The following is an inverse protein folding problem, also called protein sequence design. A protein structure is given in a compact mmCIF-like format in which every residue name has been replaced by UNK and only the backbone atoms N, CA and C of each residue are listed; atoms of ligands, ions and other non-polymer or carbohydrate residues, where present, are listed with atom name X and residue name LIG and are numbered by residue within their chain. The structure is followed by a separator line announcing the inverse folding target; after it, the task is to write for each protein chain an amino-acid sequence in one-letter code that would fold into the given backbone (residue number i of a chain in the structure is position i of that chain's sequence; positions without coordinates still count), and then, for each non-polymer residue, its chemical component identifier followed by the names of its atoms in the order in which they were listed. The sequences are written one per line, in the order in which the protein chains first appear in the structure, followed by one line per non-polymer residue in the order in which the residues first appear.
data_IF_512028277357
#
_entry.id   IF_512028277357
#
_cell.length_a   1.000
_cell.length_b   1.000
_cell.length_c   1.000
_cell.angle_alpha   90.00
_cell.angle_beta   90.00
_cell.angle_gamma   90.00
#
_symmetry.space_group_name_H-M   'P 1'
#
loop_
_entity.id
_entity.type
_entity.pdbx_description
1 polymer ?
#
# COMPACT_ATOMS: atom_id res chain seq x y z
N UNK A 1 0.82 -6.20 12.72
CA UNK A 1 0.54 -6.77 11.35
C UNK A 1 1.90 -6.52 10.34
N UNK A 2 2.54 -5.40 10.20
CA UNK A 2 3.69 -4.77 9.13
C UNK A 2 4.83 -5.67 10.02
N UNK A 3 4.97 -5.67 11.55
CA UNK A 3 6.23 -6.27 11.39
C UNK A 3 6.69 -7.70 10.76
N UNK A 4 5.77 -8.55 10.71
CA UNK A 4 5.63 -10.20 10.24
C UNK A 4 5.90 -9.78 8.82
N UNK A 5 6.16 -9.12 8.04
CA UNK A 5 6.52 -9.05 6.66
C UNK A 5 7.70 -8.97 6.76
N UNK A 6 7.88 -9.59 5.25
CA UNK A 6 9.05 -9.48 4.47
C UNK A 6 10.02 -8.48 4.16
N UNK A 7 10.87 -8.31 4.58
CA UNK A 7 11.66 -7.08 4.22
C UNK A 7 11.11 -5.45 5.04
N UNK A 8 10.52 -5.80 6.46
CA UNK A 8 9.49 -5.00 7.05
C UNK A 8 10.37 -4.07 7.74
N UNK A 9 11.72 -4.06 7.66
CA UNK A 9 12.56 -2.89 8.09
C UNK A 9 12.41 -1.78 6.73
N UNK A 10 12.22 -2.05 5.79
CA UNK A 10 12.08 -1.13 4.63
C UNK A 10 10.76 -0.52 4.73
N UNK A 11 9.89 -1.01 5.17
CA UNK A 11 8.61 -0.17 5.27
C UNK A 11 9.35 0.88 5.73
N UNK A 12 8.47 2.03 5.20
CA UNK A 12 8.21 3.78 5.54
C UNK A 12 7.47 3.32 7.01
N UNK A 13 7.79 4.28 7.49
CA UNK A 13 7.06 5.30 8.62
C UNK A 13 5.98 5.24 8.27
N UNK A 14 4.70 5.53 9.19
CA UNK A 14 3.19 5.67 8.65
C UNK A 14 2.92 7.28 7.90
N UNK A 15 3.60 7.80 8.63
CA UNK A 15 3.17 9.22 8.29
C UNK A 15 3.58 9.44 7.01
N UNK A 16 4.96 9.15 6.89
CA UNK A 16 5.40 9.39 5.45
C UNK A 16 4.59 8.69 4.46
N UNK A 17 4.12 7.45 4.68
CA UNK A 17 3.01 6.61 3.69
C UNK A 17 1.94 7.39 3.79
N UNK A 18 1.25 8.46 4.30
CA UNK A 18 0.37 8.73 4.65
C UNK A 18 0.59 10.44 4.02
N UNK A 19 1.55 10.92 4.05
CA UNK A 19 2.16 12.21 3.31
C UNK A 19 2.00 11.79 1.68
N UNK A 20 2.60 10.51 1.34
CA UNK A 20 2.44 9.92 0.11
C UNK A 20 1.44 9.61 -0.62
N UNK A 21 0.78 9.45 0.00
CA UNK A 21 -1.23 8.80 -0.43
C UNK A 21 -1.33 10.37 -0.87
N UNK A 22 -1.60 11.25 0.24
CA UNK A 22 -2.06 12.44 0.01
C UNK A 22 -1.87 13.20 -1.25
N UNK A 23 -0.30 13.61 -1.45
CA UNK A 23 0.44 14.35 -2.37
C UNK A 23 0.18 13.46 -3.74
N UNK A 24 0.13 12.25 -3.70
CA UNK A 24 -0.38 11.57 -5.10
C UNK A 24 -1.91 11.91 -5.68
N UNK A 25 -2.69 11.96 -4.85
CA UNK A 25 -4.10 12.02 -4.79
C UNK A 25 -4.69 13.66 -5.03
N UNK A 26 -3.55 14.80 -4.83
CA UNK A 26 -3.65 15.91 -4.85
C UNK A 26 -2.74 16.21 -6.41
N UNK A 27 -2.05 15.50 -6.30
CA UNK A 27 -1.57 15.41 -7.71
C UNK A 27 -2.52 15.49 -9.08
N UNK A 28 -3.29 14.04 -8.87
CA UNK A 28 -3.94 14.28 -9.85
C UNK A 28 -5.59 15.04 -9.51
N UNK A 29 -5.87 15.15 -8.68
CA UNK A 29 -6.89 16.10 -8.16
C UNK A 29 -6.77 16.88 -7.45
N UNK A 30 -6.72 18.51 -7.37
CA UNK A 30 -6.12 19.15 -6.28
C UNK A 30 -7.53 19.63 -5.54
N UNK A 31 -8.40 19.39 -6.06
CA UNK A 31 -9.26 20.25 -5.44
C UNK A 31 -10.25 19.24 -4.28
N UNK A 32 -9.48 17.94 -4.66
CA UNK A 32 -10.66 17.04 -4.03
C UNK A 32 -10.30 17.07 -2.45
N UNK A 33 -11.07 16.56 -1.54
CA UNK A 33 -10.98 16.63 -0.41
C UNK A 33 -10.57 15.80 0.26
N UNK A 34 -9.26 15.22 0.75
CA UNK A 34 -8.18 13.81 1.09
C UNK A 34 -8.84 13.37 2.90
N UNK A 35 -8.99 12.29 3.33
CA UNK A 35 -8.87 11.92 4.82
C UNK A 35 -7.87 10.54 4.68
N UNK A 36 -6.91 10.98 5.35
CA UNK A 36 -6.02 9.75 5.33
C UNK A 36 -5.99 9.17 6.62
N UNK A 37 -6.35 7.95 7.14
CA UNK A 37 -6.13 7.52 8.15
C UNK A 37 -5.52 6.47 8.35
N UNK A 38 -5.00 5.77 9.95
CA UNK A 38 -4.16 4.69 9.53
C UNK A 38 -5.29 3.28 9.56
N UNK A 39 -5.03 2.12 9.33
CA UNK A 39 -5.28 1.30 9.44
C UNK A 39 -5.30 0.31 10.72
N UNK A 40 -5.89 0.75 12.11
CA UNK A 40 -5.34 -0.30 13.31
C UNK A 40 -5.93 -1.07 13.19
N UNK A 41 -7.52 -1.48 12.87
CA UNK A 41 -8.29 -2.58 13.07
C UNK A 41 -8.99 -2.94 11.45
N UNK A 42 -9.29 -3.93 11.13
CA UNK A 42 -9.52 -4.74 9.51
C UNK A 42 -10.93 -3.66 9.31
N UNK A 43 -11.56 -3.14 10.06
CA UNK A 43 -12.96 -2.37 9.62
C UNK A 43 -12.46 -0.97 9.31
N UNK A 44 -12.26 -0.32 10.05
CA UNK A 44 -12.15 0.88 10.06
C UNK A 44 -13.13 1.59 10.48
N UNK A 45 -13.17 2.58 10.02
CA UNK A 45 -14.56 3.95 10.11
C UNK A 45 -15.99 3.09 9.37
N UNK A 46 -15.40 1.95 8.25
CA UNK A 46 -16.37 1.54 7.67
C UNK A 46 -17.56 1.11 7.91
N UNK A 47 -17.79 0.38 9.11
CA UNK A 47 -18.62 -0.08 9.96
C UNK A 47 -19.20 0.82 11.03
N UNK A 48 -18.98 2.09 11.06
CA UNK A 48 -19.40 3.00 11.84
C UNK A 48 -20.17 4.30 11.12
N UNK A 49 -19.18 4.62 9.81
CA UNK A 49 -20.31 5.86 9.05
C UNK A 49 -21.22 5.70 8.52
N UNK A 50 -21.88 5.86 8.73
CA UNK A 50 -23.39 6.10 7.73
C UNK A 50 -23.50 6.32 6.51
N UNK A 51 -22.27 7.59 6.31
CA UNK A 51 -22.50 8.23 4.85
C UNK A 51 -21.71 7.77 4.36
N UNK A 52 -20.94 6.53 4.18
CA UNK A 52 -20.03 6.08 3.09
C UNK A 52 -21.31 5.13 2.19
N UNK A 53 -21.34 5.95 0.99
CA UNK A 53 -21.97 4.83 -0.34
C UNK A 53 -21.43 4.22 -0.93
N UNK A 54 -19.45 3.64 -1.06
CA UNK A 54 -19.02 3.11 -1.95
C UNK A 54 -17.81 2.18 -1.01
N UNK A 55 -16.90 1.04 -1.59
CA UNK A 55 -16.14 0.44 -1.04
C UNK A 55 -14.99 0.03 -2.18
N UNK A 56 -14.07 0.49 -2.22
CA UNK A 56 -13.43 0.38 -3.61
C UNK A 56 -12.02 -0.51 -3.05
N UNK A 57 -12.05 -1.79 -3.73
CA UNK A 57 -11.04 -2.83 -3.12
C UNK A 57 -10.10 -3.45 -4.34
N UNK A 58 -9.10 -4.02 -4.22
CA UNK A 58 -8.64 -4.70 -5.18
C UNK A 58 -8.83 -6.36 -5.16
N UNK A 59 -8.87 -7.10 -6.04
CA UNK A 59 -9.22 -8.48 -6.50
C UNK A 59 -8.59 -9.18 -5.13
N UNK A 60 -7.66 -9.55 -4.14
CA UNK A 60 -6.99 -9.29 -2.88
C UNK A 60 -7.78 -8.87 -1.88
N UNK A 61 -8.22 -7.56 -1.43
CA UNK A 61 -9.35 -7.23 -0.75
C UNK A 61 -10.63 -7.46 -1.12
N UNK A 62 -11.19 -7.91 -1.88
CA UNK A 62 -12.79 -8.22 -2.10
C UNK A 62 -12.98 -8.88 -1.09
N UNK A 63 -12.19 -10.12 -0.70
CA UNK A 63 -13.10 -11.02 0.74
C UNK A 63 -12.95 -10.15 2.20
N UNK A 64 -12.55 -8.98 1.90
CA UNK A 64 -12.22 -7.56 3.57
C UNK A 64 -13.60 -7.09 3.11
N UNK A 65 -14.04 -6.57 1.85
CA UNK A 65 -14.93 -5.28 1.66
C UNK A 65 -16.67 -6.35 1.85
N UNK A 66 -16.16 -7.55 0.96
CA UNK A 66 -17.65 -8.48 1.51
C UNK A 66 -18.01 -8.73 3.45
N UNK A 67 -16.83 -8.78 3.68
CA UNK A 67 -16.93 -8.60 5.27
C UNK A 67 -17.33 -7.42 6.04
N UNK A 68 -16.73 -5.98 5.26
CA UNK A 68 -17.58 -4.64 5.90
C UNK A 68 -18.78 -4.80 5.72
N UNK A 69 -19.36 -5.33 4.22
CA UNK A 69 -21.23 -5.34 4.39
C UNK A 69 -21.62 -6.46 5.19
N UNK A 70 -21.11 -7.58 5.44
CA UNK A 70 -21.91 -8.22 6.48
C UNK A 70 -21.71 -8.39 8.02
N UNK A 71 -20.47 -7.46 8.50
CA UNK A 71 -20.72 -6.48 9.47
C UNK A 71 -21.66 -5.16 9.67
N UNK A 72 -21.63 -4.58 8.64
CA UNK A 72 -22.98 -3.06 8.41
C UNK A 72 -24.21 -3.98 8.75
N UNK A 73 -24.29 -5.02 7.90
CA UNK A 73 -26.10 -5.61 7.72
C UNK A 73 -26.22 -5.78 9.52
N UNK A 74 -25.07 -6.34 9.75
CA UNK A 74 -25.25 -7.12 11.35
C UNK A 74 -25.57 -5.79 12.07
N UNK A 75 -24.98 -4.53 12.12
CA UNK A 75 -24.89 -3.50 12.74
C UNK A 75 -26.24 -2.56 12.17
N UNK A 76 -27.59 -2.94 11.53
CA UNK A 76 -28.17 -2.03 11.00
C UNK A 76 -27.50 -0.59 9.63
N UNK A 77 -26.89 -0.85 9.29
CA UNK A 77 -25.79 0.23 8.36
C UNK A 77 -26.45 -0.71 7.17
N UNK A 78 -26.41 0.75 5.88
CA UNK A 78 -27.04 0.23 4.52
C UNK A 78 -25.61 -0.66 4.17
N UNK A 79 -25.33 -1.07 3.05
CA UNK A 79 -24.78 -1.84 2.36
C UNK A 79 -23.54 -0.69 1.71
N UNK A 80 -22.27 -1.01 1.20
CA UNK A 80 -21.38 0.04 0.52
C UNK A 80 -21.20 -0.78 -0.69
N UNK A 81 -21.65 -0.37 -1.81
CA UNK A 81 -20.99 -0.31 -3.19
C UNK A 81 -19.83 -0.53 -3.00
N UNK A 82 -19.39 -2.54 -3.97
CA UNK A 82 -18.47 -3.36 -4.03
C UNK A 82 -18.12 -2.56 -5.30
N UNK A 83 -16.48 -1.95 -5.73
CA UNK A 83 -16.13 -1.48 -6.82
C UNK A 83 -14.30 -2.05 -6.65
N UNK A 84 -14.51 -3.17 -7.66
CA UNK A 84 -13.31 -4.18 -7.30
C UNK A 84 -12.07 -3.54 -8.83
N UNK A 85 -11.12 -3.09 -8.49
CA UNK A 85 -9.96 -3.00 -9.23
C UNK A 85 -9.11 -3.99 -9.82
N UNK A 86 -8.73 -4.22 -10.86
CA UNK A 86 -7.73 -5.19 -11.06
C UNK A 86 -6.33 -4.65 -10.58
N UNK A 87 -5.57 -5.94 -10.72
CA UNK A 87 -4.18 -6.22 -10.08
C UNK A 87 -2.95 -5.41 -11.52
N UNK A 88 -2.26 -4.96 -11.48
CA UNK A 88 -1.18 -4.37 -11.97
C UNK A 88 -0.47 -5.56 -12.11
N UNK A 89 0.65 -6.51 -13.25
CA UNK A 89 1.50 -7.04 -13.60
C UNK A 89 3.00 -6.23 -13.82
N UNK A 90 4.06 -7.45 -13.37
CA UNK A 90 5.27 -6.59 -13.53
C UNK A 90 5.71 -6.95 -14.86
N UNK A 91 5.52 -6.24 -16.27
CA UNK A 91 6.25 -6.47 -17.42
C UNK A 91 5.79 -7.49 -17.60
N UNK A 92 6.70 -8.15 -18.76
CA UNK A 92 6.95 -9.75 -19.69
C UNK A 92 6.59 -11.17 -18.54
N UNK A 93 7.29 -11.04 -17.57
CA UNK A 93 7.85 -11.82 -16.19
C UNK A 93 5.81 -12.75 -15.76
N UNK A 94 4.82 -11.84 -15.67
CA UNK A 94 3.51 -12.35 -15.06
C UNK A 94 3.52 -11.98 -13.76
N UNK A 95 4.48 -12.27 -13.49
CA UNK A 95 4.63 -11.40 -11.38
C UNK A 95 3.59 -10.39 -11.34
N UNK A 96 2.89 -10.17 -10.42
CA UNK A 96 2.84 -9.43 -10.01
C UNK A 96 2.85 -8.37 -9.02
N UNK A 97 2.93 -7.16 -9.71
CA UNK A 97 3.14 -5.79 -8.77
C UNK A 97 2.87 -5.70 -7.35
N UNK A 98 4.04 -6.06 -6.55
CA UNK A 98 3.65 -5.98 -4.80
C UNK A 98 4.82 -5.34 -3.72
N UNK A 99 4.55 -4.61 -2.99
CA UNK A 99 4.94 -4.05 -2.41
C UNK A 99 6.45 -4.96 -1.83
N UNK A 100 6.04 -6.10 -1.68
CA UNK A 100 7.29 -6.80 -1.15
C UNK A 100 8.17 -7.73 -2.43
N UNK A 101 7.75 -7.55 -3.76
CA UNK A 101 8.78 -7.49 -4.75
C UNK A 101 9.98 -5.87 -5.02
N UNK A 102 8.83 -5.01 -4.65
CA UNK A 102 9.81 -3.68 -5.00
C UNK A 102 10.99 -3.82 -3.72
N UNK A 103 10.61 -4.01 -2.43
CA UNK A 103 11.35 -4.03 -1.67
C UNK A 103 12.35 -4.94 -1.68
N UNK A 104 12.32 -5.69 -2.42
CA UNK A 104 13.33 -6.86 -2.79
C UNK A 104 14.15 -6.29 -3.74
N UNK A 105 13.33 -5.77 -4.86
CA UNK A 105 14.43 -5.15 -5.95
C UNK A 105 15.32 -4.00 -5.11
N UNK A 106 14.86 -3.39 -4.24
CA UNK A 106 15.61 -2.29 -3.32
C UNK A 106 16.39 -2.77 -2.56
N UNK A 107 16.67 -4.05 -1.65
CA UNK A 107 17.35 -4.57 -1.02
C UNK A 107 18.67 -4.87 -1.92
N UNK A 108 18.12 -5.74 -2.85
CA UNK A 108 19.16 -6.28 -4.05
C UNK A 108 20.02 -5.01 -4.26
N UNK A 109 19.77 -3.96 -5.01
CA UNK A 109 20.46 -3.22 -5.77
C UNK A 109 21.55 -2.35 -4.49
N UNK A 110 21.02 -1.98 -3.08
CA UNK A 110 21.41 -1.45 -1.89
C UNK A 110 22.89 -2.39 -1.88
N UNK A 111 22.59 -3.62 -1.77
CA UNK A 111 23.65 -4.83 -1.47
C UNK A 111 24.62 -4.72 -2.93
N UNK A 112 24.23 -4.74 -4.66
CA UNK A 112 25.19 -4.21 -5.35
C UNK A 112 26.41 -2.78 -5.19
N UNK A 113 25.49 -2.02 -4.75
CA UNK A 113 26.12 -0.61 -4.38
C UNK A 113 27.35 -0.48 -3.05
N UNK A 114 27.05 -1.91 -2.40
CA UNK A 114 28.13 -1.80 -1.19
C UNK A 114 29.58 -2.58 -1.98
N UNK A 115 29.01 -3.53 -2.47
CA UNK A 115 29.84 -5.05 -3.31
C UNK A 115 30.65 -3.83 -4.26
N UNK A 116 30.80 -2.87 -4.47
CA UNK A 116 31.80 -2.56 -5.74
C UNK A 116 32.81 -1.67 -5.22
N UNK A 117 34.21 -2.38 -5.18
CA UNK A 117 35.19 -2.13 -4.82
C UNK A 117 35.42 -0.73 -5.42
N UNK A 118 35.93 -0.22 -4.30
CA UNK A 118 36.79 0.95 -4.21
C UNK A 118 38.15 0.73 -5.22
N UNK A 119 38.81 0.08 -6.16
CA UNK A 119 39.54 -0.28 -6.85
C UNK A 119 40.61 0.72 -7.45
N UNK A 120 41.39 0.85 -6.26
CA UNK A 120 42.97 1.26 -6.52
C UNK A 120 43.71 2.62 -6.42
N UNK A 121 43.77 3.08 -5.59
CA UNK A 121 45.51 3.72 -5.60
C UNK A 121 46.23 4.43 -6.79
N UNK A 122 46.61 5.68 -6.32
CA UNK A 122 47.79 6.08 -7.62
C UNK A 122 48.49 6.42 -6.05
N UNK A 123 49.53 5.96 -5.60
CA UNK A 123 50.65 6.23 -4.26
C UNK A 123 51.96 6.21 -5.66
N UNK A 124 52.94 7.38 -5.44
CA UNK A 124 54.33 7.20 -6.44
C UNK A 124 54.05 7.94 -7.81
N UNK A 125 54.76 9.13 -7.59
CA UNK A 125 56.35 9.66 -7.49
C UNK A 125 56.12 10.96 -7.32
#
# INVERSE_FOLDING_TARGET
MLAKKELSHLIEPIETRMKAVEDYIKSVKPGLIVQVEPILDPYGPSIVDDKLDAIVVSKETLAGGLSVNRKRVEKGLPELKVEVVDLLHEGTSGEKLSSTALRRLEFERSKQMEMSPTGQGCDQA
#
